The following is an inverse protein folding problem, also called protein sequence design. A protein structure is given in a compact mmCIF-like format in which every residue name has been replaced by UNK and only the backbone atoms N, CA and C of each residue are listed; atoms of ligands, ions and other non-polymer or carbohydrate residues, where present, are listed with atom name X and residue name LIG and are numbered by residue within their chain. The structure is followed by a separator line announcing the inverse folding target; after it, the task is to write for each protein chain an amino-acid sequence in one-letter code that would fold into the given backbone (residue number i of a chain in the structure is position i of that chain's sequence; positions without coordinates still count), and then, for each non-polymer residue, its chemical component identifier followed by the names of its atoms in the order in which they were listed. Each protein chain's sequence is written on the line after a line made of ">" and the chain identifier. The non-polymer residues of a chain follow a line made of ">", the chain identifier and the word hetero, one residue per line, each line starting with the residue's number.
data_IF_943505086575
#
_entry.id   IF_943505086575
#
_cell.length_a   1.000
_cell.length_b   1.000
_cell.length_c   1.000
_cell.angle_alpha   90.00
_cell.angle_beta   90.00
_cell.angle_gamma   90.00
#
_symmetry.space_group_name_H-M   'P 1'
#
loop_
_entity.id
_entity.type
_entity.pdbx_description
1 polymer ?
#
# COMPACT_ATOMS: atom_id res chain seq x y z
N UNK A 1 15.30 -2.94 -20.19
CA UNK A 1 14.31 -4.13 -19.49
C UNK A 1 12.75 -3.09 -20.20
N UNK A 2 11.81 -3.67 -20.66
CA UNK A 2 10.84 -3.30 -20.94
C UNK A 2 9.82 -2.25 -19.66
N UNK A 3 9.65 -1.10 -19.78
CA UNK A 3 9.20 -0.56 -19.10
C UNK A 3 8.20 -0.88 -17.97
N UNK A 4 9.29 -1.07 -16.79
CA UNK A 4 8.55 -1.11 -15.32
C UNK A 4 7.68 -0.19 -15.33
N UNK A 5 6.45 -0.36 -15.17
CA UNK A 5 4.73 0.23 -14.94
C UNK A 5 5.45 1.77 -13.83
N UNK A 6 5.39 2.56 -13.97
CA UNK A 6 5.29 3.77 -12.68
C UNK A 6 4.02 3.36 -12.31
N UNK A 7 3.52 2.78 -11.30
CA UNK A 7 2.53 2.42 -10.34
C UNK A 7 2.33 2.88 -9.02
N UNK A 8 1.43 3.64 -8.42
CA UNK A 8 0.80 3.19 -7.07
C UNK A 8 0.18 2.57 -6.82
N UNK A 9 0.08 1.44 -5.70
CA UNK A 9 -0.80 0.35 -5.26
C UNK A 9 -1.16 0.74 -4.03
N UNK A 10 -2.49 1.44 -4.09
CA UNK A 10 -3.37 1.68 -2.42
C UNK A 10 -3.97 0.41 -2.00
N UNK A 11 -3.73 0.18 -0.44
CA UNK A 11 -3.51 -0.92 -0.08
C UNK A 11 -4.19 -0.16 1.34
N UNK A 12 -6.01 -0.74 1.39
CA UNK A 12 -6.79 -0.16 2.68
C UNK A 12 -6.30 -1.15 3.88
N UNK A 13 -6.34 -0.95 5.24
CA UNK A 13 -5.51 -1.66 5.93
C UNK A 13 -6.78 -0.97 7.63
N UNK A 14 -6.95 -2.43 7.91
CA UNK A 14 -7.45 -2.10 9.59
C UNK A 14 -7.99 -3.15 10.11
N UNK A 15 -7.04 -3.58 11.10
CA UNK A 15 -6.94 -4.39 11.96
C UNK A 15 -6.32 -5.63 11.23
N UNK A 16 -5.44 -5.50 10.29
CA UNK A 16 -4.48 -6.27 9.49
C UNK A 16 -2.94 -6.76 10.10
N UNK A 17 -2.73 -6.60 11.57
CA UNK A 17 -1.78 -7.11 12.09
C UNK A 17 -0.57 -8.96 11.74
N UNK A 18 -1.77 -9.50 11.55
CA UNK A 18 -1.74 -10.75 11.31
C UNK A 18 -1.78 -11.64 10.16
N UNK A 19 -2.75 -10.75 9.28
CA UNK A 19 -3.20 -10.90 8.46
C UNK A 19 -2.12 -10.39 6.70
N UNK A 20 -1.75 -9.43 7.31
CA UNK A 20 -0.49 -8.28 6.21
C UNK A 20 0.59 -9.69 5.97
N UNK A 21 0.56 -9.88 4.63
CA UNK A 21 1.48 -10.86 3.90
C UNK A 21 3.12 -10.49 4.09
N UNK A 22 3.13 -9.74 4.97
CA UNK A 22 4.94 -8.73 5.02
C UNK A 22 5.72 -9.46 3.95
N UNK A 23 6.16 -10.52 4.23
CA UNK A 23 7.12 -11.10 2.87
C UNK A 23 6.88 -10.79 1.86
N UNK A 24 5.01 -10.82 1.51
CA UNK A 24 5.18 -11.11 -0.32
C UNK A 24 5.15 -9.06 -0.73
N UNK A 25 4.97 -8.80 0.18
CA UNK A 25 5.37 -7.00 0.02
C UNK A 25 6.53 -6.58 0.14
N UNK A 26 7.43 -7.38 0.65
CA UNK A 26 8.86 -6.89 0.76
C UNK A 26 9.73 -7.31 -0.65
N UNK A 27 9.04 -9.18 -0.88
CA UNK A 27 9.71 -9.18 -2.41
C UNK A 27 9.45 -8.85 -3.15
N UNK A 28 8.06 -8.39 -3.28
CA UNK A 28 7.48 -7.44 -4.83
C UNK A 28 8.61 -6.32 -4.75
N UNK A 29 8.59 -5.17 -3.29
CA UNK A 29 9.32 -4.27 -3.51
C UNK A 29 11.29 -4.03 -3.65
N UNK A 30 11.82 -5.83 -3.40
CA UNK A 30 12.52 -5.76 -3.73
C UNK A 30 13.02 -5.68 -5.28
N UNK A 31 12.23 -6.42 -5.85
CA UNK A 31 11.55 -6.93 -7.26
C UNK A 31 10.92 -5.58 -8.28
N UNK A 32 10.79 -5.03 -7.69
CA UNK A 32 9.94 -3.85 -8.28
C UNK A 32 10.30 -2.44 -7.88
N UNK A 33 11.72 -1.90 -8.07
CA UNK A 33 12.13 -0.55 -7.50
C UNK A 33 11.16 0.58 -7.63
N UNK A 34 10.46 0.73 -8.91
CA UNK A 34 10.05 2.04 -9.57
C UNK A 34 8.60 1.96 -8.68
N UNK A 35 7.51 0.44 -8.11
CA UNK A 35 6.42 0.38 -7.68
C UNK A 35 6.61 1.29 -6.08
N UNK A 36 5.26 1.81 -5.90
CA UNK A 36 5.19 2.30 -4.86
C UNK A 36 3.32 1.70 -4.41
N UNK A 37 3.33 2.10 -3.00
CA UNK A 37 2.58 1.04 -2.12
C UNK A 37 2.18 2.32 -1.04
N UNK A 38 1.01 2.43 -1.09
CA UNK A 38 0.36 3.17 0.05
C UNK A 38 -0.67 2.49 0.87
N UNK A 39 -0.07 2.55 1.93
CA UNK A 39 -1.02 1.52 2.99
C UNK A 39 -1.46 3.13 3.41
N UNK A 40 -3.01 2.50 3.55
CA UNK A 40 -4.26 3.32 4.27
C UNK A 40 -4.68 2.77 5.64
N UNK A 41 -3.93 3.19 6.81
CA UNK A 41 -4.35 2.48 7.70
C UNK A 41 -5.41 2.90 8.53
N UNK A 42 -6.68 2.97 8.59
CA UNK A 42 -8.34 2.98 8.58
C UNK A 42 -8.79 3.16 10.10
N UNK A 43 -7.68 3.70 10.81
CA UNK A 43 -7.73 3.62 12.24
C UNK A 43 -7.80 2.44 12.38
N UNK A 44 -6.82 1.66 12.86
CA UNK A 44 -6.85 0.36 13.55
C UNK A 44 -6.33 0.40 14.70
N UNK A 45 -7.20 -0.55 15.40
CA UNK A 45 -6.78 -0.53 17.30
C UNK A 45 -5.81 -1.66 17.26
N UNK A 46 -5.25 -2.38 16.55
CA UNK A 46 -4.09 -3.42 17.05
C UNK A 46 -2.83 -2.85 16.57
N UNK A 47 -1.73 -3.46 16.05
CA UNK A 47 -0.43 -3.26 15.88
C UNK A 47 -0.29 -2.91 14.46
N UNK A 48 -1.00 -3.16 13.72
CA UNK A 48 -0.93 -2.61 12.09
C UNK A 48 -0.06 -1.77 11.73
N UNK A 49 -0.79 -0.70 12.41
CA UNK A 49 0.61 0.59 12.06
C UNK A 49 1.82 0.49 12.29
N UNK A 50 1.93 -0.33 13.42
CA UNK A 50 3.80 -0.35 13.42
C UNK A 50 4.29 -1.23 12.53
N UNK A 51 3.39 -2.81 12.08
CA UNK A 51 3.90 -3.13 11.09
C UNK A 51 4.33 -2.67 9.90
N UNK A 52 2.85 -2.01 9.56
CA UNK A 52 3.45 -0.79 8.22
C UNK A 52 4.65 0.44 8.66
N UNK A 53 4.93 0.49 9.61
CA UNK A 53 5.94 1.91 10.02
C UNK A 53 7.53 0.96 9.66
N UNK A 54 7.38 -0.62 10.00
CA UNK A 54 8.39 -1.49 9.86
C UNK A 54 8.95 -1.84 8.01
N UNK A 55 7.57 -1.82 7.84
CA UNK A 55 7.79 -1.56 5.94
C UNK A 55 8.26 -0.43 5.09
N UNK A 56 7.89 0.58 5.74
CA UNK A 56 8.27 1.93 5.25
C UNK A 56 9.99 2.40 6.00
N UNK A 57 10.41 1.70 7.29
CA UNK A 57 11.37 2.26 7.23
C UNK A 57 12.02 1.29 6.00
N UNK A 58 12.10 -0.02 6.10
CA UNK A 58 12.74 -0.65 5.06
C UNK A 58 12.85 -0.19 4.08
N UNK A 59 11.65 0.09 3.44
CA UNK A 59 11.73 0.64 1.91
C UNK A 59 10.85 2.36 1.75
N UNK A 60 11.75 2.97 2.20
CA UNK A 60 11.12 4.68 2.63
C UNK A 60 11.02 5.10 1.26
N UNK A 61 11.38 5.09 -0.32
CA UNK A 61 11.18 5.85 -1.08
C UNK A 61 10.08 4.97 -2.08
N UNK A 62 9.57 3.74 -1.32
CA UNK A 62 8.48 2.98 -2.49
C UNK A 62 7.13 3.19 -1.24
N UNK A 63 7.40 2.85 -0.11
CA UNK A 63 6.13 2.47 1.01
C UNK A 63 5.91 4.15 1.29
N UNK A 64 4.74 4.23 1.55
CA UNK A 64 3.81 5.11 1.99
C UNK A 64 2.31 5.28 2.86
N UNK A 65 2.47 6.19 3.96
CA UNK A 65 1.57 5.45 5.01
C UNK A 65 0.89 6.62 5.09
N UNK A 66 -0.88 6.43 4.96
CA UNK A 66 -2.09 7.47 5.27
C UNK A 66 -2.47 6.86 6.60
N UNK A 67 -2.77 7.58 7.08
CA UNK A 67 -3.47 7.56 8.26
C UNK A 67 -5.18 8.07 8.60
N UNK A 68 -6.00 7.67 8.82
CA UNK A 68 -7.70 8.21 9.05
C UNK A 68 -7.99 8.38 10.52
N UNK A 69 -8.06 9.11 10.83
CA UNK A 69 -8.51 9.76 11.85
C UNK A 69 -9.20 8.53 12.91
N UNK A 70 -10.72 7.81 12.20
CA UNK A 70 -11.64 7.25 12.66
C UNK A 70 -11.56 6.49 11.75
N UNK A 71 -12.00 5.27 11.40
CA UNK A 71 -12.59 4.00 10.55
C UNK A 71 -13.38 4.77 9.80
N UNK A 72 -12.86 5.12 8.66
CA UNK A 72 -13.96 5.41 6.97
C UNK A 72 -14.54 4.12 6.59
N UNK A 73 -14.26 2.89 6.47
CA UNK A 73 -14.52 1.71 6.07
C UNK A 73 -13.84 1.99 4.38
N UNK A 74 -13.47 0.67 3.94
CA UNK A 74 -12.65 0.63 3.29
C UNK A 74 -12.73 1.41 1.46
N UNK A 75 -14.38 1.64 1.58
CA UNK A 75 -14.09 2.88 0.26
C UNK A 75 -13.43 4.13 0.42
N UNK A 76 -13.88 4.55 1.46
CA UNK A 76 -13.63 5.68 1.72
C UNK A 76 -11.55 5.44 2.50
N UNK A 77 -11.32 4.72 2.75
CA UNK A 77 -9.87 4.44 2.88
C UNK A 77 -9.02 4.23 1.43
N UNK A 78 -9.86 3.68 0.41
CA UNK A 78 -9.33 3.21 -0.97
C UNK A 78 -9.07 4.69 -1.79
N UNK A 79 -10.27 5.70 -1.07
CA UNK A 79 -10.36 7.16 -1.79
C UNK A 79 -9.40 7.89 -1.46
N UNK A 80 -9.29 8.36 -0.24
CA UNK A 80 -7.96 8.95 0.29
C UNK A 80 -6.89 8.36 -0.25
N UNK A 81 -7.09 7.31 0.09
CA UNK A 81 -5.48 6.80 -0.84
C UNK A 81 -5.02 6.87 -2.16
N UNK A 82 -6.35 7.05 -3.15
CA UNK A 82 -6.15 7.57 -4.59
C UNK A 82 -5.67 9.31 -4.40
N UNK A 83 -6.83 9.79 -3.85
CA UNK A 83 -6.00 11.89 -3.63
C UNK A 83 -4.84 11.44 -2.95
N UNK A 84 -3.93 11.00 -2.11
CA UNK A 84 -3.26 11.12 -1.69
C UNK A 84 -1.76 10.63 -2.93
N UNK A 85 -1.94 9.77 -3.38
CA UNK A 85 -1.19 9.25 -4.37
C UNK A 85 -1.05 10.12 -5.59
N UNK A 86 -2.30 10.72 -6.17
CA UNK A 86 -1.79 11.86 -7.20
C UNK A 86 -2.04 13.36 -6.47
N UNK A 87 -1.93 13.58 -5.58
CA UNK A 87 -1.68 15.22 -4.40
C UNK A 87 -0.30 14.95 -4.96
N UNK A 88 0.83 13.72 -4.21
CA UNK A 88 2.09 13.93 -4.11
C UNK A 88 2.56 13.18 -5.51
N UNK A 89 1.78 13.30 -6.35
CA UNK A 89 1.98 12.67 -7.87
C UNK A 89 3.37 11.18 -7.52
N UNK A 90 2.84 10.37 -6.75
CA UNK A 90 3.70 9.13 -6.32
C UNK A 90 3.98 8.70 -7.81
N UNK A 91 2.68 8.00 -9.01
CA UNK A 91 3.19 7.69 -10.48
C UNK A 91 2.19 8.08 -10.86
N UNK A 92 2.42 7.19 -12.31
CA UNK A 92 1.91 7.84 -13.84
C UNK A 92 0.18 7.14 -13.48
N UNK A 93 0.53 6.25 -12.73
CA UNK A 93 -1.15 5.07 -12.37
C UNK A 93 -1.13 4.85 -10.91
N UNK A 94 -2.32 4.51 -11.08
CA UNK A 94 -2.70 4.27 -9.51
C UNK A 94 -3.89 3.00 -9.55
N UNK A 95 -3.59 2.12 -8.53
CA UNK A 95 -4.03 0.99 -8.74
C UNK A 95 -4.66 0.64 -6.82
N UNK A 96 -5.84 0.04 -6.79
CA UNK A 96 -5.85 -0.37 -5.22
C UNK A 96 -6.44 -2.24 -5.03
N UNK A 97 -5.51 -2.73 -4.29
CA UNK A 97 -5.31 -4.13 -3.85
C UNK A 97 -6.05 -4.16 -1.97
N UNK A 98 -6.79 -5.58 -2.30
CA UNK A 98 -7.09 -5.58 -0.60
C UNK A 98 -6.01 -5.99 0.00
N UNK A 99 -6.00 -6.00 1.50
CA UNK A 99 -4.54 -6.04 2.10
C UNK A 99 -4.17 -7.66 2.25
N UNK A 100 -5.34 -8.40 2.35
CA UNK A 100 -4.82 -9.92 2.04
C UNK A 100 -4.48 -10.36 1.02
N UNK A 101 -3.83 -9.73 -0.08
CA UNK A 101 -4.02 -10.15 -1.24
C UNK A 101 -4.69 -11.12 -2.00
N UNK A 102 -6.04 -11.06 -1.81
CA UNK A 102 -7.19 -12.35 -2.46
C UNK A 102 -6.73 -12.04 -3.87
N UNK A 103 -5.96 -10.97 -4.53
CA UNK A 103 -5.58 -10.69 -5.69
C UNK A 103 -3.91 -10.56 -5.85
N UNK A 104 -3.33 -11.55 -6.41
CA UNK A 104 -1.70 -11.19 -6.32
C UNK A 104 -1.14 -10.10 -6.75
N UNK A 105 0.09 -9.53 -6.18
CA UNK A 105 0.58 -7.96 -6.40
C UNK A 105 1.25 -7.88 -8.10
N UNK A 106 1.06 -9.02 -8.24
CA UNK A 106 1.65 -9.53 -9.61
C UNK A 106 0.77 -9.25 -10.67
N UNK A 107 -0.39 -9.79 -10.70
CA UNK A 107 -1.71 -9.80 -11.29
C UNK A 107 -2.26 -8.25 -11.49
N UNK A 108 -1.87 -7.53 -10.16
CA UNK A 108 -2.32 -5.84 -10.44
C UNK A 108 -1.09 -4.86 -11.57
N UNK A 109 0.26 -6.07 -11.17
CA UNK A 109 1.58 -4.85 -11.86
C UNK A 109 1.65 -5.05 -13.18
N UNK A 110 1.13 -6.51 -13.81
CA UNK A 110 0.92 -6.46 -15.49
C UNK A 110 0.28 -8.13 -15.71
#
# INVERSE_FOLDING_TARGET
>A
MPNSPDIAIVVPCYNEQKRLPIHDYRTFLENHPKAKVCFVNDASTDHTGEVLQSLQNAFPKQVFILNNDRNMGKAEAVRNGVLFCNSEKLASYTAYLDADLATSLEECYG
#
